data_IF_155200624808
#
_entry.id   IF_155200624808
#
_cell.length_a   1.000
_cell.length_b   1.000
_cell.length_c   1.000
_cell.angle_alpha   90.00
_cell.angle_beta   90.00
_cell.angle_gamma   90.00
#
_symmetry.space_group_name_H-M   'P 1'
#
loop_
_entity.id
_entity.type
_entity.pdbx_description
1 polymer ?
#
# COMPACT_ATOMS: atom_id res chain seq x y z
N UNK A 1 -16.61 5.68 13.72
CA UNK A 1 -16.01 4.53 14.19
C UNK A 1 -15.31 3.23 13.48
N UNK A 2 -13.91 3.70 14.26
CA UNK A 2 -12.74 3.05 13.77
C UNK A 2 -13.07 1.20 14.31
N UNK A 3 -13.34 0.31 13.31
CA UNK A 3 -13.20 -1.15 13.53
C UNK A 3 -11.93 -1.39 12.68
N UNK A 4 -10.74 -1.77 14.03
CA UNK A 4 -9.43 -2.22 13.59
C UNK A 4 -9.60 -3.93 13.58
N UNK A 5 -9.90 -4.20 12.18
CA UNK A 5 -10.05 -5.68 11.99
C UNK A 5 -8.31 -5.84 11.89
N UNK A 6 -7.97 -6.47 12.83
CA UNK A 6 -6.73 -7.34 13.02
C UNK A 6 -6.84 -8.20 11.81
N UNK A 7 -6.44 -7.26 10.39
CA UNK A 7 -6.03 -7.59 9.05
C UNK A 7 -4.68 -8.13 8.91
N UNK A 8 -4.28 -9.53 8.38
CA UNK A 8 -3.12 -9.55 8.22
C UNK A 8 -2.35 -8.59 7.07
N UNK A 9 -3.25 -7.90 6.31
CA UNK A 9 -2.59 -6.75 5.60
C UNK A 9 -1.75 -5.80 6.76
N UNK A 10 -0.40 -6.20 6.49
CA UNK A 10 0.17 -4.91 7.20
C UNK A 10 1.57 -4.06 6.49
N UNK A 11 1.79 -4.66 5.55
CA UNK A 11 2.67 -4.08 4.59
C UNK A 11 2.63 -4.14 2.89
N UNK A 12 2.17 -3.07 2.23
CA UNK A 12 2.56 -3.39 0.97
C UNK A 12 3.92 -3.51 -0.28
N UNK A 13 4.14 -4.33 -0.47
CA UNK A 13 5.09 -4.36 -1.44
C UNK A 13 5.02 -4.05 -2.84
N UNK A 14 6.21 -2.95 -2.81
CA UNK A 14 6.11 -1.87 -4.44
C UNK A 14 7.14 -2.02 -4.66
N UNK A 15 7.36 -2.75 -5.98
CA UNK A 15 8.82 -3.41 -6.35
C UNK A 15 9.49 -3.83 -5.44
N UNK A 16 11.01 -3.43 -5.08
CA UNK A 16 12.03 -3.59 -4.03
C UNK A 16 11.22 -2.61 -2.88
N UNK A 17 10.72 -2.13 -2.38
CA UNK A 17 9.74 -0.87 -1.35
C UNK A 17 8.92 -1.28 -0.71
N UNK A 18 8.95 -1.26 0.78
CA UNK A 18 8.24 -1.82 2.26
C UNK A 18 6.93 -0.80 2.21
N UNK A 19 6.11 -0.89 2.28
CA UNK A 19 5.03 0.16 2.63
C UNK A 19 4.28 0.04 4.10
N UNK A 20 4.38 0.67 4.62
CA UNK A 20 3.61 -0.06 5.65
C UNK A 20 1.92 0.69 5.27
N UNK A 21 0.96 -0.33 5.79
CA UNK A 21 -0.62 0.44 5.99
C UNK A 21 -0.34 0.83 7.10
N UNK A 22 -1.21 2.48 6.59
CA UNK A 22 -1.71 3.43 7.79
C UNK A 22 -3.35 3.55 8.21
N UNK A 23 -3.80 2.93 6.86
CA UNK A 23 -5.28 2.91 6.84
C UNK A 23 -5.87 2.15 5.46
N UNK A 24 -6.98 1.43 5.88
CA UNK A 24 -7.59 0.29 4.64
C UNK A 24 -8.63 1.14 5.31
N UNK A 25 -9.80 0.92 3.84
CA UNK A 25 -11.01 1.07 3.68
C UNK A 25 -11.91 0.13 2.76
N UNK A 26 -12.34 -1.06 3.14
CA UNK A 26 -12.98 -2.30 2.25
C UNK A 26 -14.45 -1.55 1.50
N UNK A 27 -15.19 -0.61 2.21
CA UNK A 27 -16.45 0.39 1.65
C UNK A 27 -15.84 1.14 0.63
N UNK A 28 -14.86 2.34 0.36
CA UNK A 28 -14.55 2.87 -0.33
C UNK A 28 -13.41 2.31 -1.35
N UNK A 29 -12.88 1.09 -0.90
CA UNK A 29 -12.03 0.38 -1.71
C UNK A 29 -10.48 1.46 -1.66
N UNK A 30 -10.21 1.98 -0.58
CA UNK A 30 -9.13 2.63 -0.28
C UNK A 30 -7.82 1.73 0.57
N UNK A 31 -6.90 1.85 0.23
CA UNK A 31 -5.73 1.83 0.99
C UNK A 31 -4.50 2.90 0.78
N UNK A 32 -4.06 3.28 2.06
CA UNK A 32 -3.34 4.54 2.41
C UNK A 32 -1.72 3.74 3.21
N UNK A 33 -1.01 3.92 2.61
CA UNK A 33 0.46 3.19 3.13
C UNK A 33 1.66 4.16 3.12
N UNK A 34 2.41 3.97 3.86
CA UNK A 34 4.00 4.99 4.42
C UNK A 34 4.89 4.39 3.41
N UNK A 35 6.05 4.64 3.21
CA UNK A 35 6.88 4.11 3.15
C UNK A 35 7.46 3.33 4.32
N UNK A 36 8.49 2.74 4.65
CA UNK A 36 9.06 2.00 5.62
C UNK A 36 10.72 1.84 4.96
N UNK A 37 11.54 2.02 6.33
CA UNK A 37 12.95 1.56 6.06
C UNK A 37 12.96 0.54 5.96
N UNK A 38 12.11 -0.42 6.45
CA UNK A 38 12.13 -1.49 6.83
C UNK A 38 12.85 -2.33 5.60
N UNK A 39 13.42 -3.56 5.45
CA UNK A 39 13.98 -4.62 4.52
C UNK A 39 12.82 -5.31 4.23
N UNK A 40 12.38 -5.96 3.32
CA UNK A 40 11.50 -6.82 3.25
C UNK A 40 12.37 -8.01 3.63
N UNK A 41 13.11 -8.71 4.21
CA UNK A 41 14.06 -10.05 4.45
C UNK A 41 13.57 -9.80 6.26
N UNK A 42 12.86 -8.21 7.06
CA UNK A 42 13.23 -8.50 8.38
C UNK A 42 11.24 -8.50 8.45
N UNK A 43 10.33 -9.03 7.61
CA UNK A 43 9.12 -8.88 8.00
C UNK A 43 8.60 -10.61 7.20
N UNK A 44 8.06 -11.19 7.68
CA UNK A 44 7.18 -12.20 8.09
C UNK A 44 6.36 -12.05 6.38
N UNK A 45 6.27 -12.63 5.71
CA UNK A 45 6.22 -12.65 4.57
C UNK A 45 4.57 -13.26 4.36
N UNK A 46 3.63 -13.83 5.14
CA UNK A 46 1.97 -14.08 5.53
C UNK A 46 1.41 -12.57 5.46
N UNK A 47 2.42 -11.45 6.30
CA UNK A 47 1.79 -10.17 6.10
C UNK A 47 2.06 -9.12 5.52
N UNK A 48 2.79 -9.78 4.72
CA UNK A 48 3.14 -8.58 2.65
C UNK A 48 2.09 -9.14 2.02
N UNK A 49 1.88 -8.16 1.39
CA UNK A 49 0.71 -8.09 0.09
C UNK A 49 1.31 -7.51 -1.09
N UNK A 50 1.77 -7.47 -2.42
CA UNK A 50 1.67 -7.41 -3.41
C UNK A 50 0.41 -6.14 -3.55
N UNK A 51 0.54 -4.72 -4.19
CA UNK A 51 -0.18 -3.71 -4.89
C UNK A 51 -1.45 -4.76 -6.15
N UNK A 52 -1.12 -5.47 -6.81
CA UNK A 52 -1.54 -5.97 -7.92
C UNK A 52 -2.63 -6.85 -6.81
N UNK A 53 -2.64 -7.09 -5.77
CA UNK A 53 -3.60 -8.07 -4.42
C UNK A 53 -4.79 -7.03 -4.87
N UNK A 54 -4.67 -6.01 -4.72
CA UNK A 54 -5.53 -5.04 -4.45
C UNK A 54 -6.02 -3.95 -5.93
N UNK A 55 -5.72 -4.91 -6.74
CA UNK A 55 -6.14 -4.10 -8.04
C UNK A 55 -7.48 -2.83 -7.96
N UNK A 56 -8.40 -3.57 -7.58
CA UNK A 56 -9.90 -2.97 -7.54
C UNK A 56 -9.57 -1.95 -7.03
N UNK A 57 -8.60 -1.18 -6.05
CA UNK A 57 -8.42 -0.42 -4.63
C UNK A 57 -7.60 0.83 -5.22
N UNK A 58 -8.21 2.09 -4.69
CA UNK A 58 -7.42 3.21 -5.02
C UNK A 58 -6.23 3.36 -3.81
N UNK A 59 -5.08 3.20 -4.30
CA UNK A 59 -4.01 2.90 -3.61
C UNK A 59 -3.19 4.43 -3.36
N UNK A 60 -2.66 4.76 -2.44
CA UNK A 60 -2.27 6.20 -1.80
C UNK A 60 -0.45 5.56 -0.95
N UNK A 61 0.27 6.01 -1.84
CA UNK A 61 1.84 5.70 -1.28
C UNK A 61 2.44 7.07 -0.64
N UNK A 62 2.91 6.98 0.27
CA UNK A 62 3.58 8.42 0.87
C UNK A 62 4.99 7.76 1.43
N UNK A 63 5.65 8.88 0.43
CA UNK A 63 7.02 8.79 0.59
C UNK A 63 7.98 8.87 1.99
N UNK A 64 9.27 8.56 1.96
CA UNK A 64 9.64 9.06 3.45
C UNK A 64 10.81 10.31 3.16
N UNK A 65 10.56 10.61 1.86
CA UNK A 65 11.50 11.19 1.07
C UNK A 65 11.69 12.92 1.55
N UNK A 66 11.56 13.24 2.71
CA UNK A 66 12.16 14.55 3.31
C UNK A 66 11.32 16.09 2.75
N UNK A 67 10.89 16.09 1.64
CA UNK A 67 9.95 17.06 0.80
C UNK A 67 8.78 17.25 0.96
N UNK A 68 7.91 18.28 2.19
CA UNK A 68 6.88 18.66 1.99
C UNK A 68 6.42 19.14 0.79
N UNK A 69 5.64 18.10 0.13
CA UNK A 69 4.54 18.10 -0.59
C UNK A 69 3.29 17.22 0.25
N UNK A 70 2.45 18.68 -0.20
CA UNK A 70 1.03 18.40 0.75
C UNK A 70 0.86 16.97 1.08
N UNK A 71 -0.96 16.80 1.94
CA UNK A 71 -1.42 15.63 2.03
C UNK A 71 -2.37 15.32 0.77
N UNK A 72 -1.31 15.55 -0.40
CA UNK A 72 -1.64 14.99 -1.95
C UNK A 72 -1.18 13.62 -2.34
N UNK A 73 -1.77 12.85 -2.42
CA UNK A 73 -0.71 11.62 -3.46
C UNK A 73 -0.22 11.68 -4.42
N UNK A 74 1.33 11.41 -4.16
CA UNK A 74 2.29 11.74 -5.13
C UNK A 74 1.88 10.57 -6.76
N UNK A 75 1.00 9.83 -6.32
CA UNK A 75 0.93 8.91 -7.75
C UNK A 75 -0.60 8.22 -7.27
N UNK A 76 -1.81 8.10 -7.69
CA UNK A 76 -2.98 7.40 -7.79
C UNK A 76 -3.07 6.23 -8.97
N UNK A 77 -3.08 4.99 -8.67
CA UNK A 77 -2.82 3.96 -9.32
C UNK A 77 -4.61 3.54 -9.45
N UNK A 78 -5.03 3.94 -11.14
CA UNK A 78 -6.16 2.76 -10.99
C UNK A 78 -5.62 1.99 -11.64
N UNK A 79 -5.47 0.76 -11.25
CA UNK A 79 -5.39 -0.68 -11.80
C UNK A 79 -6.67 -0.48 -12.52
N UNK A 80 -7.10 -0.48 -13.58
CA UNK A 80 -7.88 -0.53 -14.39
C UNK A 80 -8.04 -2.14 -15.59
N UNK A 81 -8.10 -3.56 -15.28
CA UNK A 81 -8.42 -4.42 -16.16
C UNK A 81 -7.32 -4.82 -16.93
N UNK A 82 -6.42 -5.88 -15.98
CA UNK A 82 -4.97 -6.65 -16.40
C UNK A 82 -4.93 -6.87 -17.85
N UNK A 83 -3.51 -6.83 -18.06
CA UNK A 83 -3.13 -7.59 -18.31
C UNK A 83 -1.42 -7.29 -18.59
N UNK A 84 -0.98 -7.95 -17.81
CA UNK A 84 1.02 -7.96 -17.72
C UNK A 84 1.30 -8.79 -19.16
N UNK A 85 1.77 -7.99 -20.23
CA UNK A 85 2.38 -8.82 -21.16
C UNK A 85 3.67 -8.58 -20.65
N UNK A 86 4.61 -9.51 -20.78
CA UNK A 86 6.05 -9.84 -20.96
C UNK A 86 6.45 -8.80 -21.80
#
# INVERSE_FOLDING_TARGET
>A
MIIIYDTKIKYLKVMDKLYRVADISFYYKTIRAVETGHQIADVPEHVIFEISDFADFKITLVNNNGYFASNEPIFEFYISGGVFVD
#
